data_IF_109290266182
#
_entry.id   IF_109290266182
#
_cell.length_a   1.000
_cell.length_b   1.000
_cell.length_c   1.000
_cell.angle_alpha   90.00
_cell.angle_beta   90.00
_cell.angle_gamma   90.00
#
_symmetry.space_group_name_H-M   'P 1'
#
loop_
_entity.id
_entity.type
_entity.pdbx_description
1 polymer ?
#
# COMPACT_ATOMS: atom_id res chain seq x y z
N UNK A 1 11.86 -42.05 -14.89
CA UNK A 1 11.38 -40.18 -15.98
C UNK A 1 10.59 -39.66 -14.60
N UNK A 2 12.31 -38.57 -14.04
CA UNK A 2 11.85 -38.09 -12.82
C UNK A 2 10.97 -37.10 -12.92
N UNK A 3 9.92 -36.89 -11.68
CA UNK A 3 8.73 -35.68 -11.31
C UNK A 3 9.52 -34.48 -11.07
N UNK A 4 9.69 -33.20 -11.83
CA UNK A 4 10.66 -32.61 -11.02
C UNK A 4 9.14 -31.96 -10.14
N UNK A 5 9.57 -31.74 -9.23
CA UNK A 5 8.58 -31.18 -7.94
C UNK A 5 8.94 -29.42 -8.43
N UNK A 6 7.94 -28.64 -8.38
CA UNK A 6 7.81 -27.36 -8.39
C UNK A 6 8.03 -26.41 -7.33
N UNK A 7 8.94 -25.78 -7.16
CA UNK A 7 9.28 -25.46 -5.63
C UNK A 7 8.83 -23.81 -5.55
N UNK A 8 7.86 -23.73 -5.27
CA UNK A 8 7.54 -21.88 -4.95
C UNK A 8 8.29 -21.60 -4.40
N UNK A 9 9.28 -20.67 -4.93
CA UNK A 9 10.06 -19.69 -4.18
C UNK A 9 8.86 -18.60 -3.22
N UNK A 10 8.76 -19.08 -2.03
CA UNK A 10 8.28 -18.25 -1.52
C UNK A 10 9.25 -17.15 -0.31
N UNK A 11 9.23 -16.29 -0.29
CA UNK A 11 10.20 -15.16 0.18
C UNK A 11 9.92 -15.42 1.79
N UNK A 12 10.86 -15.44 2.09
CA UNK A 12 10.90 -15.65 3.92
C UNK A 12 11.09 -14.58 4.60
N UNK A 13 10.47 -14.33 5.39
CA UNK A 13 10.67 -13.26 6.09
C UNK A 13 11.10 -13.43 7.49
N UNK A 14 11.65 -13.23 8.33
CA UNK A 14 12.72 -13.25 9.72
C UNK A 14 12.01 -12.13 10.65
N UNK A 15 11.58 -13.28 11.71
CA UNK A 15 10.81 -12.87 12.74
C UNK A 15 11.35 -11.88 13.83
N UNK A 16 10.97 -10.66 13.82
CA UNK A 16 11.48 -9.74 15.09
C UNK A 16 10.46 -9.95 16.81
N UNK A 17 11.39 -9.49 17.44
CA UNK A 17 10.71 -10.11 19.06
C UNK A 17 10.16 -8.53 19.33
N UNK A 18 8.62 -9.40 20.05
CA UNK A 18 7.26 -8.29 20.58
C UNK A 18 7.71 -7.17 21.65
N UNK A 19 7.24 -6.08 21.06
CA UNK A 19 7.05 -4.78 22.53
C UNK A 19 6.09 -4.50 22.87
N UNK A 20 5.30 -4.39 23.87
CA UNK A 20 4.48 -4.06 24.70
C UNK A 20 3.78 -2.55 24.81
N UNK A 21 2.51 -2.78 24.39
CA UNK A 21 1.76 -1.60 24.48
C UNK A 21 1.31 -1.17 25.52
N UNK A 22 1.77 0.54 25.71
CA UNK A 22 0.72 1.60 26.75
C UNK A 22 0.28 3.03 26.24
N UNK A 23 -0.56 3.60 25.88
CA UNK A 23 -0.87 5.22 25.90
C UNK A 23 -2.31 5.21 25.01
N UNK A 24 -2.83 6.03 25.79
CA UNK A 24 -4.23 6.24 25.64
C UNK A 24 -4.44 7.54 24.67
N UNK A 25 -5.52 7.51 24.24
CA UNK A 25 -6.53 8.72 23.29
C UNK A 25 -6.11 9.85 23.59
N UNK A 26 -5.98 11.17 22.93
CA UNK A 26 -6.53 12.45 23.13
C UNK A 26 -6.79 12.99 22.05
N UNK A 27 -8.33 13.09 21.67
CA UNK A 27 -9.38 13.59 20.94
C UNK A 27 -9.23 14.96 21.34
N UNK A 28 -8.34 15.97 20.94
CA UNK A 28 -8.74 17.19 21.20
C UNK A 28 -9.83 18.12 20.20
N UNK A 29 -10.70 17.50 19.97
CA UNK A 29 -11.47 18.02 19.12
C UNK A 29 -12.34 19.44 19.55
N UNK A 30 -11.70 21.03 19.16
CA UNK A 30 -11.71 21.66 18.91
C UNK A 30 -12.74 22.04 17.84
N UNK A 31 -14.09 22.84 17.80
CA UNK A 31 -14.51 23.24 16.99
C UNK A 31 -13.95 24.36 16.24
N UNK A 32 -12.82 24.56 16.54
CA UNK A 32 -11.57 25.69 16.12
C UNK A 32 -11.00 25.84 14.34
N UNK A 33 -10.86 26.62 14.03
CA UNK A 33 -10.33 26.64 12.47
C UNK A 33 -9.32 26.42 12.76
N UNK A 34 -8.16 25.46 12.27
CA UNK A 34 -7.01 25.27 12.69
C UNK A 34 -5.78 25.32 11.48
N UNK A 35 -5.76 26.67 11.77
CA UNK A 35 -4.30 27.10 10.20
C UNK A 35 -3.39 26.37 9.97
N UNK A 36 -3.10 25.91 8.57
CA UNK A 36 -1.91 25.14 8.44
C UNK A 36 -0.73 25.95 8.88
N UNK A 37 0.18 25.30 9.35
CA UNK A 37 1.33 26.00 10.04
C UNK A 37 1.75 26.42 8.86
N UNK A 38 2.28 27.49 9.36
CA UNK A 38 2.77 28.19 7.94
C UNK A 38 4.13 27.55 7.20
N UNK A 39 3.94 27.00 6.38
CA UNK A 39 5.12 26.10 5.53
C UNK A 39 5.83 27.42 5.32
N UNK A 40 7.67 26.63 6.13
CA UNK A 40 9.00 27.34 5.79
C UNK A 40 9.11 26.89 4.10
N UNK A 41 9.53 27.70 3.11
CA UNK A 41 9.88 27.36 1.96
C UNK A 41 11.05 26.22 2.40
N UNK A 42 11.20 25.17 2.54
CA UNK A 42 11.85 24.27 2.19
C UNK A 42 12.68 23.89 1.22
N UNK A 43 13.64 23.29 0.94
CA UNK A 43 14.67 22.96 -0.17
C UNK A 43 13.47 21.94 -1.19
N UNK A 44 13.40 22.53 -2.37
CA UNK A 44 12.66 21.04 -3.35
C UNK A 44 13.67 19.82 -3.39
N UNK A 45 12.82 18.52 -3.25
CA UNK A 45 13.48 17.21 -3.60
C UNK A 45 14.07 17.64 -4.66
N UNK A 46 15.73 16.85 -4.31
CA UNK A 46 16.56 16.81 -6.13
C UNK A 46 15.50 15.38 -7.17
N UNK A 47 15.56 15.63 -8.04
CA UNK A 47 15.98 14.84 -9.46
C UNK A 47 16.01 13.15 -8.86
N UNK A 48 16.68 12.92 -8.22
CA UNK A 48 17.55 11.58 -7.15
C UNK A 48 16.56 11.20 -6.36
N UNK A 49 16.09 12.34 -5.25
CA UNK A 49 15.18 11.72 -4.41
C UNK A 49 14.08 11.85 -4.96
N UNK A 50 13.52 12.20 -6.09
CA UNK A 50 11.91 12.50 -6.64
C UNK A 50 12.16 10.63 -7.73
N UNK A 51 13.58 10.23 -7.93
CA UNK A 51 13.55 9.25 -8.80
C UNK A 51 13.68 7.54 -6.94
N UNK A 52 14.23 8.20 -6.35
CA UNK A 52 14.28 6.93 -5.50
C UNK A 52 13.23 5.97 -5.39
N UNK A 53 13.33 4.80 -5.48
CA UNK A 53 12.59 3.60 -6.43
C UNK A 53 12.00 2.75 -4.93
N UNK A 54 12.98 2.52 -4.00
CA UNK A 54 12.90 1.79 -2.85
C UNK A 54 12.61 -0.01 -3.47
N UNK A 55 11.91 -0.76 -2.74
CA UNK A 55 11.55 -2.02 -2.41
C UNK A 55 9.96 -1.88 -3.73
N UNK A 56 10.31 -1.97 -4.82
CA UNK A 56 9.23 -2.82 -6.15
C UNK A 56 8.79 -4.50 -5.86
N UNK A 57 9.49 -4.94 -5.06
CA UNK A 57 9.43 -6.60 -4.96
C UNK A 57 10.77 -6.85 -6.46
N UNK A 58 10.77 -8.37 -6.16
CA UNK A 58 12.01 -8.62 -7.77
C UNK A 58 11.80 -8.46 -9.00
N UNK A 59 12.80 -8.62 -9.54
CA UNK A 59 12.67 -8.35 -11.18
C UNK A 59 11.67 -9.42 -11.89
N UNK A 60 11.38 -10.33 -11.37
CA UNK A 60 10.70 -11.33 -11.86
C UNK A 60 9.57 -11.28 -10.99
N UNK A 61 8.83 -10.56 -10.11
CA UNK A 61 7.99 -10.54 -9.46
C UNK A 61 7.40 -8.99 -8.72
N UNK A 62 7.33 -7.93 -9.57
CA UNK A 62 6.96 -6.96 -9.65
C UNK A 62 5.72 -6.72 -8.05
N UNK A 63 5.72 -5.64 -8.04
CA UNK A 63 4.56 -5.98 -6.45
C UNK A 63 4.50 -6.76 -5.44
N UNK A 64 5.57 -8.10 -5.71
CA UNK A 64 5.31 -8.98 -4.46
C UNK A 64 5.92 -8.75 -2.93
N UNK A 65 6.52 -6.77 -3.38
CA UNK A 65 6.63 -6.59 -1.67
C UNK A 65 5.10 -6.22 -1.07
N UNK A 66 4.01 -5.60 -1.72
CA UNK A 66 2.67 -4.90 -1.37
C UNK A 66 2.00 -6.70 -1.42
N UNK A 67 0.77 -7.35 -0.12
CA UNK A 67 -0.01 -8.39 -0.83
C UNK A 67 -1.13 -8.13 0.57
N UNK A 68 -2.13 -8.18 0.22
CA UNK A 68 -3.65 -8.85 1.13
C UNK A 68 -2.86 -9.72 2.44
N UNK A 69 -3.29 -9.33 3.77
CA UNK A 69 -3.24 -10.29 4.51
C UNK A 69 -4.80 -10.79 5.39
N UNK A 70 -4.44 -11.99 6.03
CA UNK A 70 -5.20 -12.23 6.89
C UNK A 70 -5.33 -11.24 8.60
N UNK A 71 -6.26 -10.88 8.83
CA UNK A 71 -6.19 -10.20 10.04
C UNK A 71 -5.52 -11.30 11.52
N UNK A 72 -5.74 -12.55 10.74
CA UNK A 72 -5.15 -13.21 12.04
C UNK A 72 -3.76 -13.65 12.28
N UNK A 73 -3.13 -13.27 11.05
CA UNK A 73 -1.54 -12.94 11.19
C UNK A 73 -0.92 -11.45 10.70
N UNK A 74 -1.50 -10.28 10.85
CA UNK A 74 -1.44 -9.15 10.52
C UNK A 74 -0.63 -8.55 11.58
N UNK A 75 -0.70 -9.15 12.32
CA UNK A 75 0.37 -8.98 13.64
C UNK A 75 1.86 -9.10 13.32
N UNK A 76 1.73 -10.06 12.45
CA UNK A 76 3.24 -10.44 11.97
C UNK A 76 4.26 -9.55 10.67
N UNK A 77 3.24 -8.25 10.31
CA UNK A 77 3.62 -7.20 9.49
C UNK A 77 4.23 -6.54 10.09
N UNK A 78 5.53 -5.30 9.69
CA UNK A 78 5.62 -4.06 10.45
C UNK A 78 5.09 -2.89 9.74
N UNK A 79 4.48 -3.09 8.50
CA UNK A 79 4.12 -2.10 8.01
C UNK A 79 2.44 -2.52 7.55
N UNK A 80 1.15 -2.39 8.08
CA UNK A 80 0.31 -2.25 7.51
C UNK A 80 -0.86 -1.35 7.49
N UNK A 81 -1.82 -1.51 6.33
CA UNK A 81 -2.61 -0.57 5.96
C UNK A 81 -3.92 -1.61 6.13
N UNK A 82 -4.79 -0.60 6.70
CA UNK A 82 -6.41 -1.29 6.95
C UNK A 82 -7.55 -0.59 6.16
N UNK A 83 -8.15 -1.26 5.62
CA UNK A 83 -9.17 -0.99 4.69
C UNK A 83 -10.17 -1.73 4.96
N UNK A 84 -11.27 0.07 5.34
CA UNK A 84 -13.04 -0.42 5.99
C UNK A 84 -14.13 0.20 5.16
N UNK A 85 -14.77 -0.61 4.21
CA UNK A 85 -15.33 -0.53 3.62
C UNK A 85 -17.05 -0.29 4.11
N UNK A 86 -17.18 1.03 4.52
CA UNK A 86 -18.40 1.53 5.27
C UNK A 86 -18.95 1.96 4.59
N UNK A 87 -19.50 1.41 3.00
CA UNK A 87 -20.14 1.37 2.25
C UNK A 87 -21.17 0.23 2.17
N UNK A 88 -22.43 0.76 1.62
CA UNK A 88 -23.10 -0.66 1.58
C UNK A 88 -22.76 -1.11 -0.55
N UNK A 89 -22.14 -0.78 -1.07
CA UNK A 89 -21.42 -1.40 -2.30
C UNK A 89 -19.92 -2.02 -1.90
N UNK A 90 -19.47 -3.11 -2.76
CA UNK A 90 -18.35 -3.54 -3.11
C UNK A 90 -17.82 -2.95 -3.86
N UNK A 91 -15.88 -2.72 -2.85
CA UNK A 91 -15.08 -1.71 -4.10
C UNK A 91 -14.14 -2.31 -4.81
N UNK A 92 -13.86 -2.13 -5.52
CA UNK A 92 -12.02 -2.41 -6.06
C UNK A 92 -11.41 -1.97 -5.70
N UNK A 93 -10.13 -2.13 -4.99
CA UNK A 93 -8.83 -1.34 -4.49
C UNK A 93 -7.58 -1.92 -5.63
N UNK A 94 -6.87 -1.45 -5.85
CA UNK A 94 -5.34 -1.37 -6.55
C UNK A 94 -4.58 -0.76 -5.73
N UNK A 95 -3.73 -1.56 -5.15
CA UNK A 95 -2.11 -0.92 -4.72
C UNK A 95 -1.17 -0.75 -5.18
N UNK A 96 -0.11 -0.20 -5.67
CA UNK A 96 0.92 0.40 -6.62
C UNK A 96 2.32 0.62 -5.97
N UNK A 97 2.94 0.25 -6.55
CA UNK A 97 4.62 1.23 -6.03
C UNK A 97 4.59 2.15 -6.66
N UNK A 98 5.39 3.37 -6.25
CA UNK A 98 5.31 4.55 -7.14
C UNK A 98 6.49 4.50 -8.63
N UNK A 99 7.00 3.82 -8.17
CA UNK A 99 7.98 3.02 -9.50
C UNK A 99 7.29 2.16 -10.27
N UNK A 100 6.70 2.07 -11.53
CA UNK A 100 6.44 1.02 -12.28
C UNK A 100 7.01 -0.28 -13.06
N UNK A 101 6.06 -1.42 -13.46
CA UNK A 101 7.30 -2.46 -13.86
C UNK A 101 8.42 -2.15 -14.85
N UNK A 102 8.00 -0.77 -15.31
CA UNK A 102 8.96 -0.58 -16.50
C UNK A 102 10.50 0.33 -15.54
N UNK A 103 10.10 0.76 -14.49
CA UNK A 103 11.13 1.58 -14.17
C UNK A 103 10.92 3.25 -14.17
N UNK A 104 9.80 3.58 -14.22
CA UNK A 104 9.48 4.88 -14.36
C UNK A 104 8.67 5.12 -13.07
N UNK A 105 8.45 6.32 -13.15
CA UNK A 105 7.50 7.12 -12.12
C UNK A 105 6.28 6.85 -12.46
N UNK A 106 5.52 6.15 -12.68
CA UNK A 106 4.29 5.85 -13.11
C UNK A 106 3.33 4.72 -12.55
N UNK A 107 3.97 4.37 -11.80
CA UNK A 107 3.17 2.93 -10.80
C UNK A 107 1.54 3.61 -10.75
N UNK A 108 1.45 4.69 -10.01
CA UNK A 108 0.35 5.32 -9.85
C UNK A 108 -0.72 5.36 -11.55
N UNK A 109 0.11 5.02 -12.83
CA UNK A 109 -1.05 4.32 -13.77
C UNK A 109 -1.79 2.96 -13.96
N UNK A 110 -3.05 3.26 -14.04
CA UNK A 110 -4.05 2.19 -14.71
C UNK A 110 -2.82 1.21 -15.22
N UNK A 111 -2.98 0.16 -15.15
CA UNK A 111 -1.99 -1.24 -15.79
C UNK A 111 -0.54 -1.15 -15.16
N UNK A 112 -0.08 -0.68 -14.16
CA UNK A 112 0.68 -0.51 -13.46
C UNK A 112 0.83 -0.82 -11.84
N UNK A 113 -0.56 -1.65 -11.93
CA UNK A 113 -1.12 -2.13 -10.10
C UNK A 113 0.21 -3.26 -9.61
N UNK A 114 0.34 -3.41 -8.35
CA UNK A 114 1.25 -4.44 -8.03
C UNK A 114 0.34 -5.08 -7.73
N UNK A 115 -1.03 -4.85 -6.84
CA UNK A 115 -1.84 -6.07 -6.52
C UNK A 115 -3.62 -5.19 -6.78
N UNK A 116 -4.10 -5.84 -7.01
CA UNK A 116 -6.12 -5.74 -7.20
C UNK A 116 -6.89 -6.61 -6.11
N UNK A 117 -7.75 -6.22 -5.43
CA UNK A 117 -8.63 -6.99 -4.71
C UNK A 117 -9.85 -6.08 -4.38
N UNK A 118 -10.60 -6.93 -4.32
CA UNK A 118 -11.90 -6.43 -3.84
C UNK A 118 -12.38 -6.25 -2.44
N UNK A 119 -12.97 -5.17 -2.15
CA UNK A 119 -13.61 -5.20 -0.82
C UNK A 119 -14.96 -5.17 -0.89
N UNK A 120 -15.27 -6.21 -0.15
CA UNK A 120 -16.91 -6.27 -0.15
C UNK A 120 -17.67 -5.06 0.73
N UNK A 121 -18.78 -4.80 0.91
CA UNK A 121 -19.24 -4.03 1.60
C UNK A 121 -19.18 -4.31 2.30
N UNK A 122 -19.17 -3.10 3.86
CA UNK A 122 -19.46 -3.65 5.32
C UNK A 122 -17.72 -4.74 5.96
N UNK A 123 -17.14 -4.46 4.76
CA UNK A 123 -16.34 -5.32 5.20
C UNK A 123 -14.42 -4.89 5.80
N UNK A 124 -13.57 -5.47 5.87
CA UNK A 124 -12.24 -5.01 6.37
C UNK A 124 -11.35 -5.99 5.41
N UNK A 125 -10.21 -5.03 4.95
CA UNK A 125 -8.72 -6.14 4.37
C UNK A 125 -8.13 -5.31 4.98
N UNK A 126 -7.15 -6.26 5.34
CA UNK A 126 -5.39 -5.22 5.61
C UNK A 126 -5.08 -6.00 4.42
N UNK A 127 -3.60 -4.75 4.13
CA UNK A 127 -2.86 -4.83 3.41
C UNK A 127 -1.25 -4.62 4.38
N UNK A 128 -0.49 -5.77 3.36
CA UNK A 128 1.11 -5.36 4.30
C UNK A 128 2.19 -4.82 2.90
N UNK A 129 3.07 -4.50 3.25
CA UNK A 129 3.69 -3.81 2.96
C UNK A 129 5.19 -4.26 3.29
N UNK A 130 6.13 -4.62 2.42
CA UNK A 130 7.56 -5.03 2.82
C UNK A 130 8.75 -3.57 3.30
N UNK A 131 9.45 -3.55 3.83
CA UNK A 131 10.20 -2.40 4.07
C UNK A 131 10.58 -1.84 2.86
N UNK A 132 10.85 -0.35 3.09
CA UNK A 132 11.19 0.13 2.20
C UNK A 132 10.07 0.42 0.74
N UNK A 133 9.23 0.08 1.02
CA UNK A 133 8.34 0.00 -0.27
C UNK A 133 7.20 1.22 -0.37
N UNK A 134 7.29 1.84 -1.67
CA UNK A 134 6.77 3.73 -1.61
C UNK A 134 5.79 3.19 -2.95
N UNK A 135 4.29 4.02 -2.30
CA UNK A 135 3.28 3.93 -3.15
C UNK A 135 1.79 4.23 -2.45
N UNK A 136 1.03 3.68 -2.85
CA UNK A 136 -0.37 3.81 -2.40
C UNK A 136 -0.96 3.48 -2.65
N UNK A 137 -2.97 3.25 -1.96
CA UNK A 137 -3.35 2.28 -2.50
C UNK A 137 -4.99 3.03 -2.71
N UNK A 138 -5.88 2.72 -3.69
CA UNK A 138 -6.93 3.53 -4.24
C UNK A 138 -8.01 2.22 -4.39
N UNK A 139 -9.30 2.65 -4.03
CA UNK A 139 -10.80 1.77 -4.01
C UNK A 139 -11.49 3.09 -4.65
N UNK A 140 -12.33 2.30 -5.41
CA UNK A 140 -13.50 2.95 -6.28
C UNK A 140 -14.30 1.62 -6.26
N UNK A 141 -15.92 2.00 -5.70
CA UNK A 141 -17.04 1.63 -6.35
C UNK A 141 -17.41 0.86 -7.87
N UNK A 142 -17.24 -0.51 -7.31
CA UNK A 142 -17.29 -1.54 -8.48
C UNK A 142 -15.68 -1.46 -9.16
N UNK A 143 -15.16 -0.02 -9.74
CA UNK A 143 -13.92 -0.60 -10.31
C UNK A 143 -13.10 1.18 -10.07
N UNK A 144 -11.90 1.04 -9.63
CA UNK A 144 -11.63 2.20 -9.85
C UNK A 144 -11.31 3.36 -10.66
N UNK A 145 -11.52 4.84 -10.00
CA UNK A 145 -11.59 5.52 -11.38
C UNK A 145 -10.20 6.16 -11.51
N UNK A 146 -9.94 6.89 -12.97
CA UNK A 146 -8.97 7.48 -13.23
C UNK A 146 -8.76 8.40 -14.44
N UNK A 147 -8.21 9.59 -13.97
CA UNK A 147 -8.19 10.64 -14.47
C UNK A 147 -6.45 10.86 -15.47
N UNK A 148 -6.68 11.23 -17.01
CA UNK A 148 -5.80 11.23 -17.45
C UNK A 148 -4.93 9.76 -17.29
N UNK A 149 -5.46 8.79 -17.26
CA UNK A 149 -4.78 7.42 -17.23
C UNK A 149 -4.13 7.40 -15.67
N UNK A 150 -4.12 7.92 -14.57
CA UNK A 150 -3.64 8.23 -12.91
C UNK A 150 -4.95 7.23 -12.48
N UNK A 151 -4.73 6.45 -11.41
CA UNK A 151 -5.55 6.18 -10.62
C UNK A 151 -6.22 7.39 -9.81
N UNK A 152 -7.55 7.57 -9.63
CA UNK A 152 -8.23 8.77 -9.01
C UNK A 152 -9.14 8.41 -7.79
N UNK A 153 -9.01 7.87 -6.72
CA UNK A 153 -10.25 6.91 -5.96
C UNK A 153 -9.60 7.56 -4.41
N UNK A 154 -10.46 6.71 -3.84
CA UNK A 154 -10.39 6.93 -2.34
C UNK A 154 -10.77 5.58 -1.33
#
# INVERSE_FOLDING_TARGET
MSRRTSTKHICRTKTPASAHLVGRDVRNASNTYVHFRAGSKSKRATTEQIAYKGNTGTEEAYGCNIMTVDQTIASQYEYTATFINVVSEDQACVCFNKIGPDGQIDGSWSGNEAISFTLPAGSTKIVAFDANSQGGCVCGIGKVPTANGQFAGT
#
